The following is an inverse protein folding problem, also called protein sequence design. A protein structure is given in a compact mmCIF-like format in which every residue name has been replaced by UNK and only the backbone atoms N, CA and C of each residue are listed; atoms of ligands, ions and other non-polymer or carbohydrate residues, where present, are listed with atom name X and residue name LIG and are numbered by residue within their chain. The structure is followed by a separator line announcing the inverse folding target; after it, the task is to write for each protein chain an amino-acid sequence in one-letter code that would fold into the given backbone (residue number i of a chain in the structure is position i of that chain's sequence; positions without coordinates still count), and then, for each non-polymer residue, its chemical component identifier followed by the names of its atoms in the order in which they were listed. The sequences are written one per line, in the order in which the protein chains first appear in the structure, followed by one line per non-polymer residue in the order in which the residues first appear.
data_IF_501679166457
#
_entry.id   IF_501679166457
#
_cell.length_a   1.000
_cell.length_b   1.000
_cell.length_c   1.000
_cell.angle_alpha   90.00
_cell.angle_beta   90.00
_cell.angle_gamma   90.00
#
_symmetry.space_group_name_H-M   'P 1'
#
loop_
_entity.id
_entity.type
_entity.pdbx_description
1 polymer ?
#
# COMPACT_ATOMS: atom_id res chain seq x y z
N UNK A 1 73.78 8.36 -6.53
CA UNK A 1 73.66 7.09 -7.95
C UNK A 1 72.63 7.20 -8.72
N UNK A 2 72.56 7.50 -9.70
CA UNK A 2 71.38 7.78 -10.66
C UNK A 2 70.87 6.73 -11.21
N UNK A 3 69.13 6.59 -11.25
CA UNK A 3 68.76 5.49 -12.36
C UNK A 3 66.99 6.08 -12.92
N UNK A 4 67.23 6.71 -14.27
CA UNK A 4 65.84 7.20 -14.81
C UNK A 4 64.84 6.44 -15.20
N UNK A 5 64.03 6.94 -15.65
CA UNK A 5 62.79 6.27 -15.88
C UNK A 5 62.40 6.23 -17.07
N UNK A 6 62.22 5.33 -17.65
CA UNK A 6 61.75 4.85 -19.02
C UNK A 6 60.22 4.75 -19.36
N UNK A 7 60.63 6.00 -20.12
CA UNK A 7 59.45 6.58 -21.44
C UNK A 7 59.06 5.96 -22.11
N UNK A 8 57.90 5.45 -22.24
CA UNK A 8 57.05 4.87 -23.58
C UNK A 8 56.40 5.85 -24.53
N UNK A 9 56.58 5.59 -25.82
CA UNK A 9 55.74 6.44 -26.24
C UNK A 9 54.18 6.34 -26.86
N UNK A 10 53.42 7.28 -26.31
CA UNK A 10 51.71 6.95 -27.23
C UNK A 10 51.93 7.31 -28.49
N UNK A 11 50.64 6.68 -28.54
CA UNK A 11 51.27 6.41 -30.44
C UNK A 11 49.83 7.42 -30.67
N UNK A 12 49.68 8.69 -31.28
CA UNK A 12 48.33 9.32 -31.50
C UNK A 12 47.15 8.81 -32.17
N UNK A 13 46.00 8.98 -31.48
CA UNK A 13 44.53 8.43 -31.97
C UNK A 13 44.22 8.26 -33.48
N UNK A 14 45.35 9.28 -33.80
CA UNK A 14 44.60 9.69 -35.42
C UNK A 14 45.33 8.43 -37.14
N UNK A 15 46.28 7.49 -36.27
CA UNK A 15 46.60 6.52 -36.75
C UNK A 15 46.05 5.07 -36.90
N UNK A 16 45.25 5.33 -35.88
CA UNK A 16 43.96 3.89 -35.72
C UNK A 16 43.13 4.15 -36.30
N UNK A 17 42.70 5.38 -37.01
CA UNK A 17 41.24 5.42 -37.62
C UNK A 17 41.73 5.24 -39.30
N UNK A 18 42.94 5.01 -39.60
CA UNK A 18 42.94 5.03 -41.10
C UNK A 18 43.72 3.64 -41.62
N UNK A 19 43.62 3.21 -40.54
CA UNK A 19 43.58 1.13 -40.79
C UNK A 19 42.37 0.22 -40.84
N UNK A 20 41.54 1.09 -40.47
CA UNK A 20 40.10 0.20 -40.52
C UNK A 20 39.57 0.70 -42.05
N UNK A 21 39.89 1.55 -42.74
CA UNK A 21 39.04 2.05 -44.08
C UNK A 21 39.90 1.22 -45.19
N UNK A 22 40.35 0.19 -45.19
CA UNK A 22 40.85 -0.28 -46.35
C UNK A 22 40.77 -2.17 -46.63
N UNK A 23 39.98 -2.76 -45.25
CA UNK A 23 39.33 -4.33 -45.78
C UNK A 23 37.89 -4.10 -45.61
N UNK A 24 36.98 -3.57 -46.61
CA UNK A 24 35.89 -4.30 -46.59
C UNK A 24 34.98 -3.31 -48.43
N UNK A 25 35.50 -4.30 -49.12
CA UNK A 25 35.34 -4.47 -50.68
C UNK A 25 35.18 -5.81 -50.48
N UNK A 26 33.55 -6.00 -51.02
CA UNK A 26 33.57 -7.47 -51.55
C UNK A 26 32.91 -8.53 -50.10
N UNK A 27 31.99 -8.78 -49.96
CA UNK A 27 31.49 -9.74 -49.51
C UNK A 27 29.91 -9.62 -49.41
N UNK A 28 28.90 -10.01 -50.86
CA UNK A 28 27.66 -10.54 -50.41
C UNK A 28 26.59 -9.99 -49.70
N UNK A 29 25.50 -9.26 -50.64
CA UNK A 29 23.82 -9.20 -50.55
C UNK A 29 23.57 -10.87 -50.25
N UNK A 30 23.66 -10.88 -48.60
CA UNK A 30 22.77 -12.22 -48.46
C UNK A 30 22.72 -11.72 -46.62
N UNK A 31 21.53 -12.10 -46.75
CA UNK A 31 21.21 -12.30 -45.05
C UNK A 31 20.98 -10.50 -44.04
N UNK A 32 19.95 -10.35 -44.88
CA UNK A 32 18.88 -9.54 -43.70
C UNK A 32 18.53 -10.68 -43.65
N UNK A 33 19.02 -11.84 -42.48
CA UNK A 33 18.07 -12.59 -41.62
C UNK A 33 18.25 -12.18 -40.33
N UNK A 34 17.33 -11.34 -39.51
CA UNK A 34 17.23 -11.39 -38.22
C UNK A 34 17.31 -12.73 -37.38
N UNK A 35 18.37 -12.99 -36.54
CA UNK A 35 18.05 -14.60 -35.87
C UNK A 35 16.56 -14.16 -35.19
N UNK A 36 15.63 -14.37 -36.37
CA UNK A 36 14.18 -14.97 -35.40
C UNK A 36 14.36 -15.90 -34.58
N UNK A 37 14.85 -15.66 -33.03
CA UNK A 37 14.70 -17.00 -32.67
C UNK A 37 12.87 -17.17 -32.95
N UNK A 38 13.25 -19.12 -32.60
CA UNK A 38 11.75 -19.41 -32.74
C UNK A 38 11.26 -19.22 -31.65
N UNK A 39 10.67 -17.97 -31.31
CA UNK A 39 9.22 -17.58 -30.51
C UNK A 39 8.46 -18.89 -31.17
N UNK A 40 7.78 -19.49 -30.05
CA UNK A 40 7.35 -21.00 -29.93
C UNK A 40 5.76 -20.74 -30.42
N UNK A 41 5.38 -19.57 -31.36
CA UNK A 41 4.36 -18.81 -31.79
C UNK A 41 3.50 -18.19 -30.91
N UNK A 42 3.58 -18.29 -29.88
CA UNK A 42 2.71 -17.77 -28.42
C UNK A 42 2.75 -16.39 -28.56
N UNK A 43 1.75 -15.85 -28.22
CA UNK A 43 1.52 -14.54 -27.77
C UNK A 43 1.59 -14.25 -26.45
N UNK A 44 2.72 -13.36 -26.13
CA UNK A 44 3.07 -12.83 -24.85
C UNK A 44 2.80 -12.31 -23.78
N UNK A 45 1.87 -12.44 -22.86
CA UNK A 45 1.37 -11.76 -21.74
C UNK A 45 2.52 -11.35 -20.51
N UNK A 46 2.40 -9.83 -20.96
CA UNK A 46 3.24 -8.88 -19.94
C UNK A 46 3.14 -8.87 -18.44
N UNK A 47 2.98 -9.37 -17.79
CA UNK A 47 2.39 -9.02 -16.14
C UNK A 47 3.84 -9.00 -14.81
N UNK A 48 3.58 -7.96 -14.55
CA UNK A 48 4.10 -6.86 -13.41
C UNK A 48 3.70 -7.41 -12.30
N UNK A 49 4.77 -7.53 -11.04
CA UNK A 49 4.28 -7.77 -9.78
C UNK A 49 5.56 -6.46 -8.88
N UNK A 50 4.99 -6.51 -7.51
CA UNK A 50 5.71 -5.40 -6.61
C UNK A 50 6.27 -6.43 -5.33
N UNK A 51 8.05 -6.48 -5.35
CA UNK A 51 8.63 -7.00 -4.43
C UNK A 51 7.61 -9.09 -4.07
N UNK A 52 7.02 -9.74 -5.09
CA UNK A 52 6.80 -11.01 -4.73
C UNK A 52 7.88 -11.65 -4.50
N UNK A 53 8.66 -11.47 -5.73
CA UNK A 53 9.66 -12.33 -6.06
C UNK A 53 11.11 -12.28 -4.97
N UNK A 54 11.98 -13.56 -4.38
CA UNK A 54 11.44 -14.97 -4.71
C UNK A 54 10.36 -16.02 -3.93
N UNK A 55 9.58 -15.19 -2.81
CA UNK A 55 8.87 -15.62 -1.66
C UNK A 55 7.39 -16.56 -2.61
N UNK A 56 7.24 -15.66 -3.51
CA UNK A 56 5.97 -16.59 -4.00
C UNK A 56 6.06 -16.75 -5.63
N UNK A 57 7.26 -17.51 -6.12
CA UNK A 57 7.52 -18.10 -7.13
C UNK A 57 6.60 -18.95 -7.80
N UNK A 58 6.85 -20.07 -6.61
CA UNK A 58 5.90 -21.45 -6.61
C UNK A 58 4.21 -21.10 -6.73
N UNK A 59 3.64 -20.17 -6.12
CA UNK A 59 2.60 -19.77 -6.29
C UNK A 59 2.12 -19.26 -7.28
N UNK A 60 3.04 -18.11 -8.12
CA UNK A 60 2.38 -17.60 -9.43
C UNK A 60 2.98 -18.37 -10.42
N UNK A 61 4.00 -19.00 -10.27
CA UNK A 61 4.40 -20.37 -11.36
C UNK A 61 3.49 -21.29 -11.26
N UNK A 62 2.62 -21.76 -10.15
CA UNK A 62 1.65 -22.55 -10.69
C UNK A 62 0.13 -21.87 -11.07
N UNK A 63 -0.31 -20.88 -11.10
CA UNK A 63 -1.30 -19.95 -11.51
C UNK A 63 -1.01 -20.15 -12.89
N UNK A 64 0.59 -19.17 -13.41
CA UNK A 64 0.72 -19.14 -15.07
C UNK A 64 0.59 -20.15 -15.64
N UNK A 65 1.05 -21.37 -15.10
CA UNK A 65 1.20 -22.46 -15.64
C UNK A 65 -0.49 -23.17 -15.90
N UNK A 66 -1.12 -22.89 -15.09
CA UNK A 66 -2.87 -23.28 -14.88
C UNK A 66 -3.46 -22.43 -16.27
N UNK A 67 -3.29 -21.15 -16.44
CA UNK A 67 -3.44 -20.45 -17.16
C UNK A 67 -3.23 -20.60 -18.94
N UNK A 68 -2.06 -20.84 -18.87
CA UNK A 68 -0.89 -21.14 -20.03
C UNK A 68 -1.50 -22.63 -20.26
N UNK A 69 -1.84 -23.61 -19.44
CA UNK A 69 -2.29 -25.02 -20.28
C UNK A 69 -4.13 -24.79 -20.67
N UNK A 70 -5.04 -23.72 -19.90
CA UNK A 70 -6.04 -23.57 -20.44
C UNK A 70 -5.81 -22.68 -22.03
N UNK A 71 -4.98 -22.08 -22.37
CA UNK A 71 -4.78 -20.87 -23.31
C UNK A 71 -3.42 -21.09 -23.90
N UNK A 72 -3.35 -22.62 -24.95
CA UNK A 72 -2.03 -23.12 -25.57
C UNK A 72 -1.66 -22.29 -26.14
N UNK A 73 -2.11 -20.87 -27.23
CA UNK A 73 -1.40 -20.38 -28.01
C UNK A 73 -0.63 -19.13 -26.90
N UNK A 74 -0.65 -19.03 -25.95
CA UNK A 74 -0.61 -17.79 -25.15
C UNK A 74 0.33 -18.19 -24.08
N UNK A 75 1.34 -17.11 -23.28
CA UNK A 75 2.43 -17.53 -22.45
C UNK A 75 2.03 -15.95 -21.49
N UNK A 76 2.42 -16.24 -20.20
CA UNK A 76 2.69 -14.96 -19.47
C UNK A 76 4.15 -15.22 -19.10
N UNK A 77 4.70 -13.82 -19.17
CA UNK A 77 5.65 -13.36 -18.46
C UNK A 77 5.75 -12.92 -17.91
N UNK A 78 6.22 -13.20 -16.09
CA UNK A 78 5.74 -12.41 -15.06
C UNK A 78 7.09 -11.73 -15.09
N UNK A 79 7.04 -10.51 -14.17
CA UNK A 79 8.20 -9.81 -13.94
C UNK A 79 7.95 -9.20 -12.76
N UNK A 80 8.79 -9.32 -11.42
CA UNK A 80 8.45 -8.78 -10.32
C UNK A 80 9.72 -7.21 -10.12
N UNK A 81 9.27 -6.23 -9.49
CA UNK A 81 9.51 -4.73 -9.90
C UNK A 81 9.31 -4.11 -7.79
N UNK A 82 10.79 -3.66 -7.80
CA UNK A 82 10.67 -3.31 -6.31
C UNK A 82 10.11 -2.23 -6.28
N UNK A 83 9.32 -2.53 -5.17
CA UNK A 83 8.43 -1.13 -4.64
C UNK A 83 9.38 0.54 -4.90
N UNK A 84 10.24 0.67 -4.96
CA UNK A 84 10.99 1.81 -5.07
C UNK A 84 10.84 2.52 -6.72
N UNK A 85 11.00 1.60 -7.27
CA UNK A 85 11.63 1.66 -9.15
C UNK A 85 10.00 1.49 -10.09
N UNK A 86 8.87 0.99 -9.58
CA UNK A 86 7.87 0.87 -9.87
C UNK A 86 7.36 2.16 -11.03
N UNK A 87 7.03 3.34 -10.54
CA UNK A 87 6.59 4.11 -11.15
C UNK A 87 7.25 5.39 -12.04
N UNK A 88 8.73 4.53 -11.88
CA UNK A 88 9.30 5.52 -12.79
C UNK A 88 9.54 4.22 -13.73
N UNK A 89 9.88 2.79 -13.35
CA UNK A 89 10.08 2.22 -15.12
C UNK A 89 8.53 1.86 -15.44
N UNK A 90 7.08 2.24 -14.55
CA UNK A 90 6.01 1.81 -15.59
C UNK A 90 5.68 3.35 -16.73
N UNK A 91 6.23 4.30 -15.59
CA UNK A 91 6.29 5.63 -16.69
C UNK A 91 7.15 5.84 -18.29
N UNK A 92 8.44 5.33 -17.77
CA UNK A 92 9.36 4.76 -19.11
C UNK A 92 8.85 3.96 -19.93
N UNK A 93 8.34 2.81 -19.51
CA UNK A 93 7.86 1.42 -20.50
C UNK A 93 6.27 1.93 -21.26
N UNK A 94 5.30 2.90 -20.57
CA UNK A 94 4.35 3.91 -21.23
C UNK A 94 5.04 4.68 -22.05
N UNK A 95 5.67 5.46 -21.78
CA UNK A 95 6.31 7.01 -22.93
C UNK A 95 7.58 5.66 -24.18
N UNK A 96 7.89 4.41 -23.64
CA UNK A 96 8.72 3.74 -24.39
C UNK A 96 7.55 2.92 -25.55
N UNK A 97 6.33 2.58 -24.98
CA UNK A 97 5.20 2.06 -26.34
C UNK A 97 5.86 0.54 -25.60
N UNK A 98 6.16 0.32 -24.29
CA UNK A 98 6.68 -1.11 -23.74
C UNK A 98 5.92 -1.88 -22.28
N UNK A 99 4.93 -0.90 -22.51
CA UNK A 99 4.45 -0.85 -21.18
C UNK A 99 3.42 -2.48 -21.42
N UNK A 100 3.87 -3.25 -20.13
CA UNK A 100 2.82 -4.36 -19.48
C UNK A 100 1.57 -4.56 -20.22
N UNK A 101 1.04 -5.68 -20.18
CA UNK A 101 -0.02 -5.72 -20.45
C UNK A 101 -1.11 -5.93 -18.77
N UNK A 102 -0.77 -6.41 -17.72
CA UNK A 102 -1.20 -5.99 -16.68
C UNK A 102 -0.13 -5.77 -15.50
N UNK A 103 -0.52 -4.75 -14.57
CA UNK A 103 0.05 -4.41 -13.72
C UNK A 103 -0.97 -4.75 -12.05
N UNK A 104 0.62 -4.94 -11.06
CA UNK A 104 0.30 -4.45 -9.85
C UNK A 104 0.23 -3.63 -9.10
N UNK A 105 -0.52 -2.47 -8.79
CA UNK A 105 -0.43 -1.65 -8.26
C UNK A 105 -1.17 -1.26 -7.00
N UNK A 106 -0.11 -0.01 -6.40
CA UNK A 106 -1.14 0.55 -5.14
C UNK A 106 -2.25 1.69 -5.52
N UNK A 107 -3.07 1.51 -4.81
CA UNK A 107 -4.95 2.66 -5.42
C UNK A 107 -4.31 4.13 -5.93
N UNK A 108 -3.30 5.05 -5.05
CA UNK A 108 -2.88 5.97 -5.62
C UNK A 108 -2.16 6.33 -6.60
N UNK A 109 -1.04 5.25 -7.13
CA UNK A 109 -0.62 5.07 -8.68
C UNK A 109 -1.48 4.89 -9.56
N UNK A 110 -2.18 4.17 -8.97
CA UNK A 110 -3.66 3.63 -10.13
C UNK A 110 -4.03 4.76 -10.61
N UNK A 111 -4.67 5.48 -9.50
CA UNK A 111 -5.62 6.89 -9.77
C UNK A 111 -4.85 8.04 -10.58
N UNK A 112 -3.39 7.85 -10.37
CA UNK A 112 -2.75 8.69 -10.66
C UNK A 112 -2.52 8.58 -12.74
N UNK A 113 -2.84 7.53 -13.06
CA UNK A 113 -2.73 6.75 -13.92
C UNK A 113 -3.76 6.68 -14.55
N UNK A 114 -4.95 6.42 -14.34
CA UNK A 114 -6.06 6.40 -14.78
C UNK A 114 -6.83 7.74 -15.24
N UNK A 115 -6.38 8.84 -14.10
CA UNK A 115 -6.42 10.14 -14.71
C UNK A 115 -5.79 11.19 -15.83
N UNK A 116 -4.71 10.54 -16.48
CA UNK A 116 -3.82 10.93 -17.46
C UNK A 116 -4.28 9.95 -18.79
N UNK A 117 -5.64 8.97 -18.45
CA UNK A 117 -5.95 8.37 -19.62
C UNK A 117 -5.12 7.09 -19.63
N UNK A 118 -3.87 6.59 -18.81
CA UNK A 118 -3.02 5.50 -18.86
C UNK A 118 -3.41 3.84 -19.03
N UNK A 119 -4.60 3.93 -18.10
CA UNK A 119 -5.23 2.90 -17.76
C UNK A 119 -6.19 2.64 -18.87
N UNK A 120 -7.72 1.26 -18.65
CA UNK A 120 -8.20 0.80 -19.64
C UNK A 120 -9.24 0.82 -18.64
N UNK A 121 -10.74 1.07 -19.36
CA UNK A 121 -11.63 1.25 -18.47
C UNK A 121 -11.86 -0.17 -18.66
N UNK A 122 -12.35 -1.01 -17.67
CA UNK A 122 -12.57 -2.34 -17.23
C UNK A 122 -13.80 -3.12 -17.32
N UNK A 123 -15.19 -1.55 -17.01
CA UNK A 123 -16.28 -1.70 -17.18
C UNK A 123 -17.00 -2.80 -18.00
N UNK A 124 -16.55 -2.87 -18.83
CA UNK A 124 -16.86 -3.82 -20.53
C UNK A 124 -16.51 -4.87 -20.31
N UNK A 125 -15.11 -5.06 -19.29
CA UNK A 125 -14.15 -6.17 -19.65
C UNK A 125 -14.62 -7.09 -18.99
N UNK A 126 -15.21 -6.54 -17.41
CA UNK A 126 -15.20 -7.77 -16.60
C UNK A 126 -17.02 -7.79 -16.71
N UNK A 127 -17.72 -8.85 -16.23
CA UNK A 127 -18.91 -8.87 -15.89
C UNK A 127 -19.35 -8.45 -14.66
N UNK A 128 -20.77 -8.34 -15.11
CA UNK A 128 -21.49 -7.88 -13.48
C UNK A 128 -21.02 -9.37 -12.69
N UNK A 129 -21.47 -10.13 -12.64
CA UNK A 129 -21.23 -11.72 -11.97
C UNK A 129 -19.63 -11.53 -11.62
N UNK A 130 -19.13 -11.26 -12.29
CA UNK A 130 -17.38 -11.15 -11.70
C UNK A 130 -17.45 -10.37 -10.66
N UNK A 131 -17.57 -8.83 -11.31
CA UNK A 131 -17.60 -7.67 -10.30
C UNK A 131 -18.45 -8.05 -8.99
N UNK A 132 -19.79 -8.84 -8.67
CA UNK A 132 -20.22 -9.01 -7.22
C UNK A 132 -19.81 -10.05 -6.48
N UNK A 133 -19.08 -11.16 -7.06
CA UNK A 133 -17.43 -11.82 -6.41
C UNK A 133 -16.70 -11.20 -5.57
N UNK A 134 -16.77 -9.73 -5.55
CA UNK A 134 -15.69 -9.12 -4.56
C UNK A 134 -16.58 -8.23 -3.45
N UNK A 135 -16.04 -7.53 -2.60
CA UNK A 135 -16.34 -6.59 -1.42
C UNK A 135 -16.72 -5.96 -2.24
N UNK A 136 -17.87 -5.67 -2.12
CA UNK A 136 -18.15 -4.14 -3.10
C UNK A 136 -17.82 -3.03 -2.87
N UNK A 137 -17.42 -2.53 -1.42
CA UNK A 137 -16.91 -1.49 -1.46
C UNK A 137 -15.82 -1.45 -1.80
N UNK A 138 -15.05 -2.53 -1.86
CA UNK A 138 -13.24 -2.94 -2.26
C UNK A 138 -13.36 -2.58 -4.37
N UNK A 139 -14.54 -3.10 -4.47
CA UNK A 139 -14.96 -3.25 -5.88
C UNK A 139 -14.92 -1.55 -6.54
N UNK A 140 -15.71 -0.74 -5.70
CA UNK A 140 -15.96 0.49 -6.08
C UNK A 140 -14.77 1.50 -5.82
N UNK A 141 -13.84 1.17 -4.84
CA UNK A 141 -12.80 1.40 -4.62
C UNK A 141 -11.62 1.85 -5.75
N UNK A 142 -12.17 1.21 -6.65
CA UNK A 142 -11.32 0.60 -7.79
C UNK A 142 -11.60 1.73 -9.09
N UNK A 143 -12.54 2.09 -8.87
CA UNK A 143 -13.47 3.08 -9.81
C UNK A 143 -13.36 4.20 -9.33
N UNK A 144 -13.23 5.21 -10.59
CA UNK A 144 -12.98 6.62 -10.89
C UNK A 144 -13.71 7.58 -12.31
N UNK A 145 -14.40 8.35 -11.81
CA UNK A 145 -15.10 9.19 -12.58
C UNK A 145 -16.63 8.35 -13.39
N UNK A 146 -16.74 7.48 -12.77
CA UNK A 146 -17.57 6.70 -13.40
C UNK A 146 -17.25 5.23 -14.09
N UNK A 147 -15.94 5.12 -14.44
CA UNK A 147 -15.43 4.27 -15.36
C UNK A 147 -14.54 3.40 -14.04
N UNK A 148 -14.69 1.77 -14.20
CA UNK A 148 -13.60 1.31 -13.72
C UNK A 148 -12.51 0.94 -13.67
N UNK A 149 -10.98 0.99 -13.53
CA UNK A 149 -10.03 0.78 -13.60
C UNK A 149 -9.45 -0.24 -13.17
N UNK A 150 -9.52 -0.61 -11.58
CA UNK A 150 -9.00 -2.08 -11.40
C UNK A 150 -9.88 -3.17 -10.45
N UNK A 151 -9.26 -4.64 -10.51
CA UNK A 151 -9.76 -5.65 -10.09
C UNK A 151 -9.01 -5.55 -8.72
N UNK A 152 -9.41 -5.88 -7.44
CA UNK A 152 -9.03 -5.91 -6.10
C UNK A 152 -8.27 -7.11 -6.41
N UNK A 153 -7.18 -7.13 -5.74
CA UNK A 153 -6.27 -8.75 -5.53
C UNK A 153 -6.39 -9.27 -4.07
N UNK A 154 -5.47 -8.24 -3.53
CA UNK A 154 -5.20 -8.88 -2.08
C UNK A 154 -5.57 -7.62 -1.05
N UNK A 155 -5.54 -7.60 0.28
CA UNK A 155 -5.91 -6.68 1.31
C UNK A 155 -5.20 -6.64 2.04
N UNK A 156 -5.29 -5.69 2.91
CA UNK A 156 -4.56 -5.56 3.90
C UNK A 156 -5.12 -4.70 5.09
N UNK A 157 -5.51 -4.83 6.47
CA UNK A 157 -6.46 -4.46 7.31
C UNK A 157 -5.49 -4.29 9.07
N UNK A 158 -5.62 -3.12 9.49
CA UNK A 158 -4.75 -2.86 10.87
C UNK A 158 -5.89 -3.27 11.72
N UNK A 159 -4.90 -4.10 12.99
CA UNK A 159 -5.83 -4.26 13.80
C UNK A 159 -5.14 -3.68 15.14
N UNK A 160 -5.51 -3.72 16.63
CA UNK A 160 -4.88 -3.27 17.37
C UNK A 160 -3.64 -4.18 18.32
N UNK A 161 -3.00 -4.23 18.13
CA UNK A 161 -1.97 -4.96 18.94
C UNK A 161 -1.62 -4.33 20.71
N UNK A 162 -2.09 -4.71 21.62
CA UNK A 162 -1.96 -4.10 22.58
C UNK A 162 -1.79 -5.07 24.08
N UNK A 163 -0.86 -4.03 24.61
CA UNK A 163 -0.03 -4.50 25.54
C UNK A 163 -1.20 -5.05 27.07
N UNK A 164 -1.34 -5.97 27.66
CA UNK A 164 -2.05 -6.39 28.27
C UNK A 164 -2.16 -5.82 29.94
N UNK A 165 -0.17 -5.87 30.21
CA UNK A 165 0.04 -5.33 31.50
C UNK A 165 -0.26 -3.58 31.46
N UNK A 166 0.50 -3.31 30.65
CA UNK A 166 -0.15 -1.84 30.09
C UNK A 166 -1.67 -1.39 30.33
N UNK A 167 -2.54 -1.96 29.87
CA UNK A 167 -4.20 -1.92 30.19
C UNK A 167 -4.18 -1.93 31.39
N UNK A 168 -3.90 -3.11 32.37
CA UNK A 168 -4.39 -3.65 33.42
C UNK A 168 -3.99 -2.49 34.63
N UNK A 169 -3.13 -1.91 34.41
CA UNK A 169 -1.95 -1.12 35.34
C UNK A 169 -2.76 0.40 35.08
N UNK A 170 -3.15 0.57 33.64
CA UNK A 170 -4.71 1.83 33.43
C UNK A 170 -5.62 1.73 33.95
N UNK A 171 -6.27 0.59 34.23
CA UNK A 171 -7.32 0.21 35.08
C UNK A 171 -8.49 -0.16 33.68
N UNK A 172 -7.79 -0.58 32.80
CA UNK A 172 -8.58 -0.85 31.13
C UNK A 172 -8.68 -2.72 31.19
N UNK A 173 -9.27 -3.62 30.55
CA UNK A 173 -9.40 -4.25 30.30
C UNK A 173 -9.21 -4.77 28.64
N UNK A 174 -9.48 -3.70 28.24
CA UNK A 174 -9.53 -3.25 26.14
C UNK A 174 -8.70 -1.83 26.00
N UNK A 175 -8.51 -1.50 25.00
CA UNK A 175 -8.28 -0.40 23.90
C UNK A 175 -9.57 0.14 24.22
N UNK A 176 -10.11 1.61 24.21
CA UNK A 176 -11.31 2.14 23.46
C UNK A 176 -11.36 1.19 22.19
N UNK A 177 -12.69 1.88 21.42
CA UNK A 177 -13.20 1.11 20.53
C UNK A 177 -13.21 2.74 19.41
N UNK A 178 -13.65 3.60 19.96
CA UNK A 178 -13.81 4.97 19.27
C UNK A 178 -12.58 5.92 20.16
N UNK A 179 -12.55 6.71 18.72
CA UNK A 179 -11.90 8.10 18.95
C UNK A 179 -11.95 8.74 19.89
N UNK A 180 -13.09 9.11 20.33
CA UNK A 180 -13.68 10.28 21.29
C UNK A 180 -13.43 9.34 22.60
N UNK A 181 -12.92 8.19 22.76
CA UNK A 181 -12.47 7.64 24.13
C UNK A 181 -10.95 7.79 24.65
N UNK A 182 -10.23 8.35 23.32
CA UNK A 182 -9.19 7.95 23.54
C UNK A 182 -8.31 8.93 24.27
N UNK A 183 -8.70 10.49 24.44
CA UNK A 183 -8.46 11.09 25.61
C UNK A 183 -7.99 10.75 27.04
N UNK A 184 -9.52 10.15 27.32
CA UNK A 184 -9.13 9.94 28.71
C UNK A 184 -8.41 8.72 29.29
N UNK A 185 -8.70 7.71 28.00
CA UNK A 185 -7.84 6.59 28.52
C UNK A 185 -6.49 6.71 27.81
N UNK A 186 -5.87 7.55 27.26
CA UNK A 186 -4.55 7.69 26.85
C UNK A 186 -4.07 8.80 28.50
N UNK A 187 -4.98 9.57 28.65
CA UNK A 187 -4.46 10.10 30.35
C UNK A 187 -4.19 9.15 31.54
N UNK A 188 -5.05 8.35 31.79
CA UNK A 188 -5.32 7.31 32.66
C UNK A 188 -3.97 6.51 32.45
N UNK A 189 -3.63 6.31 31.06
CA UNK A 189 -2.40 5.01 30.70
C UNK A 189 -0.89 6.33 31.33
N UNK A 190 -1.02 7.51 30.79
CA UNK A 190 -0.01 8.22 31.16
C UNK A 190 0.26 8.81 32.56
N UNK A 191 -0.77 8.63 33.16
CA UNK A 191 -0.55 9.05 34.93
C UNK A 191 -0.64 7.76 35.64
N UNK A 192 -0.71 6.29 34.87
CA UNK A 192 -0.85 5.37 35.91
C UNK A 192 0.96 4.61 35.35
N UNK A 193 1.16 4.72 34.81
CA UNK A 193 2.46 3.50 33.86
C UNK A 193 3.12 4.24 33.94
N UNK A 194 3.18 6.13 33.46
CA UNK A 194 3.99 6.74 32.70
C UNK A 194 4.32 6.15 31.09
N UNK A 195 3.99 5.69 30.72
CA UNK A 195 4.39 5.45 29.38
C UNK A 195 2.46 5.83 28.33
N UNK A 196 2.75 6.17 26.99
CA UNK A 196 2.20 6.16 25.95
C UNK A 196 0.88 5.55 25.67
N UNK A 197 -0.28 5.97 25.56
CA UNK A 197 -1.10 4.97 24.80
C UNK A 197 -0.93 4.89 23.43
N UNK A 198 -0.78 5.58 22.45
CA UNK A 198 -0.49 5.00 20.99
C UNK A 198 0.28 6.02 20.66
N UNK A 199 0.55 6.02 18.97
CA UNK A 199 1.98 6.76 18.52
C UNK A 199 0.82 7.06 17.14
N UNK A 200 0.75 8.15 16.86
CA UNK A 200 0.41 8.63 15.37
C UNK A 200 1.04 9.75 14.81
N UNK A 201 2.03 9.27 13.95
CA UNK A 201 2.83 10.42 12.82
C UNK A 201 2.08 11.43 12.18
N UNK A 202 2.80 12.07 12.38
CA UNK A 202 1.89 13.41 11.53
C UNK A 202 3.14 13.62 10.34
N UNK A 203 4.14 12.72 10.03
CA UNK A 203 5.43 12.56 9.40
C UNK A 203 4.73 12.89 8.04
N UNK A 204 4.84 13.82 6.88
CA UNK A 204 4.75 13.54 5.48
C UNK A 204 5.17 12.69 4.72
N UNK A 205 4.60 11.97 3.67
CA UNK A 205 5.30 10.86 2.68
C UNK A 205 5.43 9.42 3.99
N UNK A 206 5.34 9.29 5.33
CA UNK A 206 5.03 8.22 5.87
C UNK A 206 4.13 7.24 5.73
N UNK A 207 2.78 7.57 6.73
CA UNK A 207 1.49 6.72 7.03
C UNK A 207 0.75 8.07 6.83
N UNK A 208 -0.27 7.20 6.10
CA UNK A 208 -1.95 8.04 5.44
C UNK A 208 -2.88 7.42 6.92
N UNK A 209 -1.89 6.66 7.81
CA UNK A 209 -2.87 6.32 9.28
C UNK A 209 -3.43 7.61 9.96
N UNK A 210 -3.43 8.70 10.26
CA UNK A 210 -3.72 10.39 10.80
C UNK A 210 -5.13 10.79 9.37
N UNK A 211 -4.62 10.78 8.44
CA UNK A 211 -5.62 10.66 7.22
C UNK A 211 -6.83 10.03 7.21
N UNK A 212 -6.69 8.66 7.80
CA UNK A 212 -7.88 7.69 7.76
C UNK A 212 -8.42 8.28 9.40
N UNK A 213 -7.73 8.08 10.39
CA UNK A 213 -8.45 8.88 11.38
C UNK A 213 -9.30 10.48 11.27
N UNK A 214 -8.76 11.10 10.36
CA UNK A 214 -9.63 12.42 9.88
C UNK A 214 -10.96 12.23 9.65
N UNK A 215 -10.70 10.94 8.70
CA UNK A 215 -12.12 10.55 7.81
C UNK A 215 -13.24 9.82 8.81
N UNK A 216 -12.74 9.19 9.88
CA UNK A 216 -13.18 8.16 10.98
C UNK A 216 -13.86 9.28 12.15
N UNK A 217 -13.36 10.22 11.82
CA UNK A 217 -14.04 11.94 12.45
C UNK A 217 -14.86 12.48 12.02
N UNK A 218 -15.41 11.99 10.70
CA UNK A 218 -16.46 12.34 10.03
C UNK A 218 -15.92 13.90 9.08
N UNK A 219 -14.28 13.86 8.96
CA UNK A 219 -14.35 14.77 8.26
C UNK A 219 -13.76 14.50 6.51
N UNK A 220 -15.16 15.15 5.89
CA UNK A 220 -14.85 15.19 4.24
C UNK A 220 -13.96 15.51 3.66
N UNK A 221 -12.61 15.29 3.05
CA UNK A 221 -11.37 15.60 2.30
C UNK A 221 -11.53 16.62 1.90
N UNK A 222 -12.27 16.22 0.29
CA UNK A 222 -12.79 16.78 -0.66
C UNK A 222 -13.80 16.69 -0.78
N UNK A 223 -14.36 17.73 -1.93
CA UNK A 223 -15.64 18.06 -2.55
C UNK A 223 -15.76 17.45 -3.83
N UNK A 224 -16.82 17.68 -4.33
CA UNK A 224 -17.14 16.81 -5.93
C UNK A 224 -16.34 17.81 -7.00
N UNK A 225 -15.89 18.81 -6.80
CA UNK A 225 -14.91 19.36 -6.90
C UNK A 225 -13.20 19.20 -6.93
N UNK A 226 -12.98 18.52 -6.40
CA UNK A 226 -11.43 18.52 -5.66
C UNK A 226 -11.63 19.51 -5.11
N UNK A 227 -11.74 20.55 -4.37
CA UNK A 227 -11.69 21.27 -3.65
C UNK A 227 -11.69 20.98 -2.04
N UNK A 228 -11.31 21.83 -1.38
CA UNK A 228 -10.87 21.15 0.45
C UNK A 228 -12.06 21.38 0.85
N UNK A 229 -12.53 20.56 1.60
CA UNK A 229 -13.66 19.84 2.05
C UNK A 229 -13.55 19.63 3.75
N UNK A 230 -12.30 19.37 4.35
CA UNK A 230 -12.17 19.50 5.23
C UNK A 230 -12.11 20.50 6.56
N UNK A 231 -11.83 21.92 6.12
CA UNK A 231 -12.14 23.11 6.89
C UNK A 231 -13.77 22.91 7.46
N UNK A 232 -14.43 22.45 8.38
CA UNK A 232 -15.43 22.30 8.19
C UNK A 232 -15.44 22.16 10.03
N UNK A 233 -16.54 22.36 10.74
CA UNK A 233 -17.33 21.60 12.05
C UNK A 233 -16.00 20.53 12.80
N UNK A 234 -16.14 19.42 11.84
CA UNK A 234 -15.51 18.00 12.07
C UNK A 234 -13.91 18.16 12.09
N UNK A 235 -13.31 18.76 10.96
CA UNK A 235 -12.29 19.09 10.52
C UNK A 235 -11.66 19.86 11.59
N UNK A 236 -12.02 21.43 12.55
CA UNK A 236 -12.04 21.88 13.67
C UNK A 236 -11.55 20.74 14.46
N UNK A 237 -12.38 19.99 14.97
CA UNK A 237 -12.79 19.24 16.06
C UNK A 237 -10.99 18.07 16.11
N UNK A 238 -11.41 17.42 14.93
CA UNK A 238 -10.34 16.53 14.81
C UNK A 238 -8.62 17.58 14.77
N UNK A 239 -8.44 18.11 14.35
CA UNK A 239 -7.30 19.15 14.39
C UNK A 239 -7.26 19.66 16.06
N UNK A 240 -8.16 19.90 16.56
CA UNK A 240 -8.20 20.33 17.99
C UNK A 240 -7.77 18.97 18.55
N UNK A 241 -8.77 17.69 18.55
CA UNK A 241 -8.13 16.43 19.03
C UNK A 241 -6.65 16.02 18.92
N UNK A 242 -5.82 16.06 17.86
CA UNK A 242 -4.77 15.81 17.93
C UNK A 242 -4.10 16.39 18.16
N UNK A 243 -3.98 18.02 18.34
CA UNK A 243 -3.52 18.91 18.92
C UNK A 243 -3.18 19.11 20.32
N UNK A 244 -4.12 18.72 21.22
CA UNK A 244 -4.26 18.85 22.32
C UNK A 244 -4.11 18.02 22.84
N UNK A 245 -4.09 16.57 22.29
CA UNK A 245 -3.55 15.40 22.96
C UNK A 245 -2.17 15.42 22.79
N UNK A 246 -1.28 15.90 21.63
CA UNK A 246 0.11 16.13 21.84
C UNK A 246 0.36 16.92 22.66
N UNK A 247 0.18 18.35 22.65
CA UNK A 247 0.36 19.38 23.88
C UNK A 247 0.04 19.16 25.47
N UNK A 248 -0.54 18.30 25.66
CA UNK A 248 -0.91 17.98 26.94
C UNK A 248 -0.23 16.43 27.32
N UNK A 249 0.76 16.21 26.44
CA UNK A 249 2.10 15.27 26.44
C UNK A 249 1.45 14.03 26.24
N UNK A 250 0.21 13.57 26.28
CA UNK A 250 -0.42 12.47 26.34
C UNK A 250 0.21 11.34 24.84
N UNK A 251 0.74 11.99 23.96
CA UNK A 251 1.17 11.36 22.55
C UNK A 251 2.76 11.52 22.72
N UNK A 252 3.69 11.14 22.20
CA UNK A 252 5.31 10.63 22.19
C UNK A 252 5.88 12.06 21.44
N UNK A 253 6.70 12.91 21.56
CA UNK A 253 7.18 13.96 21.35
C UNK A 253 8.06 13.37 19.80
N UNK A 254 7.94 12.64 19.62
CA UNK A 254 8.73 11.99 18.57
C UNK A 254 7.53 11.39 16.93
N UNK A 255 6.48 12.15 17.01
CA UNK A 255 5.26 12.23 16.45
C UNK A 255 5.37 13.18 15.21
N UNK A 256 5.80 14.12 15.69
CA UNK A 256 6.53 15.40 14.68
C UNK A 256 7.31 15.47 14.10
N UNK A 257 8.27 14.17 14.18
CA UNK A 257 10.08 14.23 13.57
C UNK A 257 9.86 12.71 13.31
N UNK A 258 9.03 11.97 13.39
CA UNK A 258 9.73 10.13 13.48
C UNK A 258 8.43 9.11 12.55
N UNK A 259 8.40 8.80 11.86
CA UNK A 259 7.60 7.75 11.34
C UNK A 259 7.02 7.02 11.89
N UNK A 260 6.20 5.83 11.04
CA UNK A 260 5.28 4.65 11.62
C UNK A 260 6.24 3.55 12.64
N UNK A 261 7.61 3.55 11.76
CA UNK A 261 8.91 2.72 12.13
C UNK A 261 8.80 2.35 13.92
N UNK A 262 8.58 3.97 14.13
CA UNK A 262 9.36 4.47 15.25
C UNK A 262 7.95 4.03 16.73
N UNK A 263 6.77 3.68 16.21
CA UNK A 263 5.55 3.46 16.83
C UNK A 263 6.24 1.83 16.64
N UNK A 264 6.53 0.98 16.43
CA UNK A 264 6.92 -0.01 16.35
C UNK A 264 8.07 -0.38 17.15
N UNK A 265 9.01 0.49 17.56
CA UNK A 265 10.22 0.41 18.11
C UNK A 265 9.88 0.78 19.72
N UNK A 266 8.79 2.05 19.75
CA UNK A 266 8.29 2.32 21.15
C UNK A 266 7.41 0.93 21.65
N UNK A 267 6.61 0.09 20.86
CA UNK A 267 5.89 -0.93 21.36
C UNK A 267 6.72 -2.32 21.31
N UNK A 268 7.84 -2.27 20.88
CA UNK A 268 8.72 -3.52 21.05
C UNK A 268 9.00 -3.29 22.50
N UNK A 269 10.05 -1.90 23.10
CA UNK A 269 10.04 -1.40 24.29
C UNK A 269 9.45 -1.37 25.41
N UNK A 270 8.24 -1.58 24.93
CA UNK A 270 7.16 -1.75 26.61
C UNK A 270 6.67 -0.09 26.33
N UNK A 271 6.94 0.90 26.06
CA UNK A 271 6.24 1.75 26.25
C UNK A 271 5.26 2.67 25.34
N UNK A 272 4.41 1.87 24.44
CA UNK A 272 3.20 2.17 24.19
C UNK A 272 2.12 1.07 24.55
N UNK A 273 0.71 1.61 24.55
CA UNK A 273 -0.32 0.52 25.25
C UNK A 273 -0.78 -0.03 23.99
N UNK A 274 -0.80 0.73 22.91
CA UNK A 274 -1.45 -0.07 21.70
C UNK A 274 -0.56 0.60 20.34
N UNK A 275 -0.19 -0.67 19.62
CA UNK A 275 0.39 -0.02 17.89
C UNK A 275 -1.22 -0.42 16.52
N UNK A 276 -1.39 0.05 15.91
CA UNK A 276 -2.31 -0.62 14.67
C UNK A 276 -1.31 -1.11 14.06
N UNK A 277 -1.35 -2.75 14.18
CA UNK A 277 -0.17 -3.43 12.69
C UNK A 277 -1.31 -4.50 12.25
N UNK A 278 -0.83 -4.91 11.32
CA UNK A 278 -0.93 -6.45 10.64
C UNK A 278 -0.64 -7.58 11.36
N UNK A 279 -1.70 -8.36 11.92
CA UNK A 279 -1.18 -9.84 12.28
C UNK A 279 0.08 -10.18 12.11
N UNK A 280 0.89 -9.89 11.02
CA UNK A 280 2.26 -10.43 10.70
C UNK A 280 3.49 -9.92 11.96
N UNK A 281 3.07 -8.57 12.28
CA UNK A 281 3.78 -7.83 13.69
C UNK A 281 4.06 -8.76 14.34
N UNK A 282 3.00 -9.81 15.23
CA UNK A 282 3.34 -10.75 16.40
C UNK A 282 4.73 -11.53 16.03
N UNK A 283 4.62 -12.13 14.97
CA UNK A 283 6.02 -13.05 14.48
C UNK A 283 7.45 -12.43 14.86
N UNK A 284 7.68 -10.95 14.16
CA UNK A 284 8.55 -10.09 14.53
C UNK A 284 8.36 -9.81 15.92
N UNK A 285 7.66 -9.67 16.72
CA UNK A 285 7.59 -9.38 18.36
C UNK A 285 8.05 -10.18 19.02
N UNK A 286 7.32 -11.74 18.74
CA UNK A 286 7.60 -12.58 19.63
C UNK A 286 9.75 -13.34 19.18
N UNK A 287 10.05 -12.79 18.24
CA UNK A 287 11.63 -12.54 17.69
C UNK A 287 12.58 -11.89 18.64
N UNK A 288 11.80 -10.16 18.12
CA UNK A 288 12.28 -9.09 18.60
C UNK A 288 12.60 -9.05 20.23
N UNK A 289 10.83 -8.98 21.08
CA UNK A 289 10.61 -8.22 22.20
C UNK A 289 9.93 -9.74 22.10
N UNK A 290 10.21 -11.09 22.78
CA UNK A 290 9.56 -11.95 23.48
C UNK A 290 8.69 -11.89 24.81
N UNK A 291 9.15 -10.83 25.90
CA UNK A 291 8.86 -10.55 26.87
C UNK A 291 7.34 -9.76 26.76
N UNK A 292 7.52 -8.18 25.55
CA UNK A 292 5.80 -7.71 25.58
C UNK A 292 5.22 -8.58 24.42
N UNK A 293 5.88 -9.49 23.43
CA UNK A 293 5.13 -10.65 23.16
C UNK A 293 4.10 -11.37 23.92
N UNK A 294 4.99 -11.28 25.20
CA UNK A 294 3.98 -12.66 26.23
C UNK A 294 2.54 -11.40 26.58
N UNK A 295 2.58 -10.75 27.06
CA UNK A 295 1.89 -9.43 26.91
C UNK A 295 0.88 -9.23 26.21
N UNK A 296 1.32 -8.99 24.67
CA UNK A 296 0.22 -9.10 23.57
C UNK A 296 -0.37 -9.74 23.04
N UNK A 297 -1.53 -8.77 22.90
CA UNK A 297 -2.97 -9.31 22.68
C UNK A 297 -3.60 -8.73 21.33
N UNK A 298 -3.94 -9.27 20.24
CA UNK A 298 -5.13 -8.60 19.58
C UNK A 298 -6.23 -8.02 19.60
N UNK A 299 -6.70 -6.99 19.01
CA UNK A 299 -7.99 -6.14 19.57
C UNK A 299 -8.61 -5.70 18.30
N UNK A 300 -10.05 -5.49 17.77
CA UNK A 300 -10.31 -4.57 17.09
C UNK A 300 -9.71 -3.04 17.21
N UNK A 301 -9.51 -2.86 15.70
CA UNK A 301 -9.04 -1.66 15.38
C UNK A 301 -9.86 -0.26 16.20
N UNK A 302 -9.12 0.69 16.72
CA UNK A 302 -10.04 2.13 17.31
C UNK A 302 -10.72 2.57 15.75
N UNK A 303 -12.17 2.94 15.66
CA UNK A 303 -12.69 3.68 14.55
C UNK A 303 -13.20 4.57 15.30
N UNK A 304 -14.07 5.76 14.18
CA UNK A 304 -15.22 6.46 14.14
C UNK A 304 -16.52 6.15 14.93
N UNK A 305 -17.21 6.83 14.77
CA UNK A 305 -18.62 6.70 14.93
C UNK A 305 -19.34 5.32 14.02
N UNK A 306 -19.40 5.45 12.98
CA UNK A 306 -19.98 4.24 11.86
C UNK A 306 -19.21 3.02 11.73
N UNK A 307 -18.19 2.99 12.85
CA UNK A 307 -17.60 1.63 13.07
C UNK A 307 -16.74 1.23 11.62
N UNK A 308 -16.29 2.02 10.62
CA UNK A 308 -15.35 1.62 9.49
C UNK A 308 -13.94 1.83 9.26
N UNK A 309 -13.51 0.51 9.44
CA UNK A 309 -12.13 -0.15 9.53
C UNK A 309 -11.57 0.70 7.83
N UNK A 310 -10.15 0.94 8.27
CA UNK A 310 -9.26 1.11 6.80
C UNK A 310 -8.88 0.01 5.76
N UNK A 311 -8.83 -0.16 4.89
CA UNK A 311 -8.30 -1.41 4.22
C UNK A 311 -7.28 -0.51 3.22
N UNK A 312 -6.33 -1.54 3.25
CA UNK A 312 -5.49 -1.03 1.97
C UNK A 312 -5.52 -2.16 1.02
N UNK A 313 -5.83 -1.91 -0.28
CA UNK A 313 -5.89 -2.88 -1.21
C UNK A 313 -4.71 -2.79 -2.28
N UNK A 314 -4.74 -3.77 -2.96
CA UNK A 314 -3.74 -3.93 -4.14
C UNK A 314 -3.94 -4.67 -5.14
N UNK A 315 -4.46 -3.53 -6.26
CA UNK A 315 -5.38 -3.90 -7.57
C UNK A 315 -4.18 -4.63 -8.71
N UNK A 316 -4.71 -4.84 -9.50
CA UNK A 316 -4.59 -5.30 -10.77
C UNK A 316 -5.15 -4.26 -12.11
N UNK A 317 -4.12 -3.59 -12.77
CA UNK A 317 -4.68 -3.06 -13.61
C UNK A 317 -4.13 -2.92 -14.99
N UNK A 318 -4.65 -2.82 -15.95
CA UNK A 318 -4.40 -3.13 -17.76
C UNK A 318 -3.81 -1.86 -18.23
N UNK A 319 -2.71 -1.53 -18.49
CA UNK A 319 -2.46 -0.13 -19.01
C UNK A 319 -3.17 0.18 -20.92
N UNK A 320 -3.07 1.17 -20.91
CA UNK A 320 -4.33 1.78 -21.89
C UNK A 320 -3.39 1.00 -23.56
N UNK A 321 -2.16 0.84 -23.57
CA UNK A 321 -1.49 0.85 -24.49
C UNK A 321 -1.12 -1.05 -25.05
N UNK A 322 -1.98 -1.80 -23.83
CA UNK A 322 -1.89 -3.16 -24.04
C UNK A 322 -2.50 -4.00 -25.24
N UNK A 323 -1.94 -4.76 -25.89
CA UNK A 323 -2.87 -4.95 -27.08
C UNK A 323 -3.17 -6.40 -26.73
N UNK A 324 -2.75 -7.10 -25.43
CA UNK A 324 -3.79 -8.32 -24.79
C UNK A 324 -4.56 -7.68 -23.56
N UNK A 325 -5.81 -6.95 -23.75
CA UNK A 325 -6.48 -6.40 -22.82
C UNK A 325 -7.11 -7.33 -22.55
N UNK A 326 -8.28 -8.22 -23.79
CA UNK A 326 -9.37 -9.36 -23.38
C UNK A 326 -7.93 -10.34 -22.25
N UNK A 327 -7.01 -10.87 -22.66
CA UNK A 327 -6.65 -11.63 -22.15
C UNK A 327 -5.71 -11.81 -20.69
N UNK A 328 -4.92 -9.87 -20.29
CA UNK A 328 -5.11 -9.53 -19.56
C UNK A 328 -6.08 -9.83 -18.19
N UNK A 329 -6.94 -8.85 -18.69
CA UNK A 329 -8.44 -9.24 -17.62
C UNK A 329 -8.88 -10.69 -17.88
N UNK A 330 -9.12 -11.71 -18.69
CA UNK A 330 -9.03 -12.99 -18.22
C UNK A 330 -7.96 -13.13 -17.34
N UNK A 331 -6.55 -13.19 -17.31
CA UNK A 331 -5.42 -13.92 -16.69
C UNK A 331 -6.17 -12.98 -15.18
N UNK A 332 -6.28 -11.41 -14.91
CA UNK A 332 -6.41 -11.11 -13.99
C UNK A 332 -7.89 -11.69 -13.43
N UNK A 333 -8.92 -12.07 -13.69
CA UNK A 333 -9.61 -12.90 -13.06
C UNK A 333 -9.80 -14.40 -12.64
N UNK A 334 -8.43 -14.92 -13.37
CA UNK A 334 -8.10 -16.44 -12.68
C UNK A 334 -7.49 -16.10 -11.48
N UNK A 335 -6.45 -15.11 -11.66
CA UNK A 335 -5.29 -14.53 -10.26
C UNK A 335 -6.52 -14.47 -9.21
N UNK A 336 -7.67 -13.68 -9.79
CA UNK A 336 -7.80 -13.03 -8.72
C UNK A 336 -9.82 -14.16 -8.10
N UNK A 337 -9.67 -15.06 -8.45
CA UNK A 337 -10.54 -16.04 -8.08
C UNK A 337 -10.93 -16.76 -6.54
N UNK A 338 -11.78 -17.07 -6.03
CA UNK A 338 -11.78 -17.70 -5.02
C UNK A 338 -10.87 -18.29 -4.31
N UNK A 339 -10.51 -19.33 -5.38
CA UNK A 339 -9.65 -20.34 -5.06
C UNK A 339 -8.02 -19.35 -5.24
N UNK A 340 -7.51 -19.08 -5.64
CA UNK A 340 -6.32 -18.30 -5.93
C UNK A 340 -6.10 -17.72 -4.96
N UNK A 341 -6.95 -16.63 -4.64
CA UNK A 341 -6.90 -15.75 -3.90
C UNK A 341 -6.93 -15.71 -2.31
N UNK A 342 -7.60 -17.38 -2.03
CA UNK A 342 -7.54 -18.18 -0.73
C UNK A 342 -6.12 -18.63 -0.43
N UNK A 343 -5.84 -19.23 -1.78
CA UNK A 343 -4.41 -19.68 -1.34
C UNK A 343 -3.15 -18.82 -1.28
N UNK A 344 -3.23 -17.53 -1.78
CA UNK A 344 -2.48 -16.08 -1.50
C UNK A 344 -2.22 -16.02 -0.40
N UNK A 345 -3.99 -15.67 0.03
CA UNK A 345 -3.76 -15.17 1.33
C UNK A 345 -3.54 -16.23 2.61
N UNK A 346 -3.57 -17.34 2.45
CA UNK A 346 -2.63 -18.46 3.29
C UNK A 346 -1.05 -18.53 3.28
N UNK A 347 -0.63 -18.15 2.18
CA UNK A 347 0.58 -18.06 2.00
C UNK A 347 1.61 -17.04 2.32
N UNK A 348 0.52 -15.63 1.73
CA UNK A 348 1.38 -14.36 1.73
C UNK A 348 0.70 -13.91 3.01
N UNK A 349 -0.16 -14.43 3.77
CA UNK A 349 -0.89 -13.66 4.95
C UNK A 349 -1.41 -11.98 5.07
N UNK A 350 -2.00 -12.26 3.48
CA UNK A 350 -3.15 -11.49 3.14
C UNK A 350 -4.41 -11.43 3.70
N UNK A 351 -5.25 -10.53 3.20
CA UNK A 351 -6.54 -11.15 2.89
C UNK A 351 -7.39 -11.35 1.65
N UNK A 352 -7.99 -11.74 1.15
CA UNK A 352 -8.71 -11.92 -0.25
C UNK A 352 -9.64 -10.38 -0.48
N UNK A 353 -10.03 -10.35 -2.00
CA UNK A 353 -11.25 -9.38 -2.11
C UNK A 353 -12.26 -10.13 -1.89
N UNK A 354 -12.19 -11.12 -2.74
CA UNK A 354 -13.21 -11.72 -3.31
C UNK A 354 -13.85 -12.71 -1.98
N UNK A 355 -15.60 -12.42 -2.15
CA UNK A 355 -16.55 -12.62 -0.33
C UNK A 355 -16.31 -14.34 -0.59
N UNK A 356 -16.51 -14.79 -1.20
CA UNK A 356 -16.23 -16.63 -1.22
C UNK A 356 -14.75 -16.78 -0.49
N UNK A 357 -13.76 -16.42 -0.87
CA UNK A 357 -12.43 -16.65 -0.48
C UNK A 357 -12.12 -16.15 1.08
N UNK A 358 -12.92 -15.01 1.16
CA UNK A 358 -12.83 -14.47 3.20
C UNK A 358 -13.60 -15.32 3.85
N UNK A 359 -14.77 -15.70 2.71
CA UNK A 359 -15.55 -16.74 4.08
C UNK A 359 -15.11 -18.00 4.39
N UNK A 360 -14.02 -18.46 3.25
CA UNK A 360 -13.77 -19.42 3.38
C UNK A 360 -12.43 -19.49 4.40
N UNK A 361 -12.22 -18.43 4.41
CA UNK A 361 -10.38 -17.78 5.51
C UNK A 361 -11.11 -17.58 6.35
N UNK A 362 -12.09 -17.35 7.12
CA UNK A 362 -12.31 -16.90 8.39
C UNK A 362 -13.18 -18.50 8.53
N UNK A 363 -13.44 -19.31 7.95
CA UNK A 363 -13.91 -20.60 8.58
C UNK A 363 -12.71 -21.35 8.67
N UNK A 364 -11.51 -21.32 8.07
CA UNK A 364 -9.94 -22.04 8.55
C UNK A 364 -9.88 -21.28 9.51
N UNK A 365 -9.52 -20.14 9.55
CA UNK A 365 -9.24 -19.26 11.05
C UNK A 365 -9.58 -19.52 12.07
N UNK A 366 -11.18 -19.90 12.12
CA UNK A 366 -12.18 -20.15 13.02
C UNK A 366 -11.75 -21.82 14.28
N UNK A 367 -11.60 -22.58 13.54
CA UNK A 367 -10.83 -23.52 13.52
C UNK A 367 -9.98 -23.73 14.99
N UNK A 368 -10.50 -23.98 16.16
CA UNK A 368 -9.29 -24.39 16.98
C UNK A 368 -7.78 -24.81 16.66
N UNK A 369 -6.94 -23.50 16.38
CA UNK A 369 -5.59 -23.91 15.89
C UNK A 369 -4.98 -25.18 16.40
N UNK A 370 -4.40 -25.98 16.66
CA UNK A 370 -3.35 -27.15 16.60
C UNK A 370 -1.92 -25.99 17.28
N UNK A 371 -1.19 -26.32 18.03
CA UNK A 371 0.27 -25.85 18.33
C UNK A 371 0.38 -24.64 19.32
N UNK A 372 1.43 -24.32 19.55
CA UNK A 372 2.09 -23.76 20.64
C UNK A 372 1.29 -22.35 20.66
N UNK A 373 1.04 -21.46 22.02
CA UNK A 373 -0.08 -20.35 22.36
C UNK A 373 0.82 -19.07 21.56
N UNK A 374 2.04 -19.46 20.93
CA UNK A 374 2.26 -18.32 20.03
C UNK A 374 1.60 -18.32 18.60
N UNK A 375 1.70 -19.30 18.13
CA UNK A 375 0.70 -19.50 16.90
C UNK A 375 -0.49 -19.54 17.01
N UNK A 376 -1.23 -19.87 17.95
CA UNK A 376 -2.52 -19.82 18.00
C UNK A 376 -2.78 -17.99 18.33
N UNK A 377 -2.06 -17.23 19.15
CA UNK A 377 -2.30 -15.81 18.68
C UNK A 377 -2.22 -15.32 18.00
N UNK A 378 -1.28 -15.79 16.60
CA UNK A 378 -1.49 -15.43 14.91
C UNK A 378 -2.40 -15.59 14.32
N UNK A 379 -3.13 -16.58 14.86
CA UNK A 379 -4.22 -16.81 13.74
C UNK A 379 -5.18 -16.65 14.18
N UNK A 380 -5.50 -15.98 15.63
CA UNK A 380 -6.78 -14.97 16.67
C UNK A 380 -6.68 -13.79 15.57
N UNK A 381 -5.23 -13.38 16.09
CA UNK A 381 -4.72 -12.19 14.88
C UNK A 381 -5.55 -11.86 14.06
N UNK A 382 -4.90 -13.02 12.92
CA UNK A 382 -5.38 -13.26 11.22
C UNK A 382 -7.05 -13.33 11.04
N UNK A 383 -7.74 -14.36 12.30
CA UNK A 383 -9.19 -14.00 12.06
C UNK A 383 -9.65 -12.83 12.05
N UNK A 384 -9.61 -11.86 13.20
CA UNK A 384 -10.12 -10.58 14.08
C UNK A 384 -9.59 -10.22 12.72
N UNK A 385 -8.22 -9.60 11.82
CA UNK A 385 -8.27 -8.72 11.18
C UNK A 385 -9.25 -9.57 9.54
N UNK A 386 -9.38 -10.79 9.27
CA UNK A 386 -10.31 -11.09 8.44
C UNK A 386 -11.53 -10.10 8.86
N UNK A 387 -12.50 -10.71 9.90
CA UNK A 387 -13.61 -9.98 10.37
C UNK A 387 -13.49 -8.42 10.21
N UNK A 388 -12.75 -7.97 10.51
CA UNK A 388 -12.83 -6.82 10.14
C UNK A 388 -13.38 -5.98 8.75
N UNK A 389 -12.58 -6.73 7.72
CA UNK A 389 -13.34 -6.28 6.62
C UNK A 389 -14.59 -6.09 6.07
N UNK A 390 -15.44 -6.92 7.03
CA UNK A 390 -16.96 -6.89 6.87
C UNK A 390 -17.20 -5.20 6.98
N UNK A 391 -17.00 -4.30 7.89
CA UNK A 391 -17.47 -2.94 7.73
C UNK A 391 -16.14 -1.94 7.72
N UNK A 392 -14.80 -2.59 6.44
CA UNK A 392 -13.94 -2.01 6.09
C UNK A 392 -14.22 -1.49 4.97
N UNK A 393 -13.11 -0.35 4.70
CA UNK A 393 -13.76 0.36 3.14
C UNK A 393 -12.16 1.34 3.16
N UNK A 394 -11.92 1.43 1.78
CA UNK A 394 -11.04 2.33 1.54
C UNK A 394 -11.46 4.23 1.93
N UNK A 395 -10.62 4.43 3.34
CA UNK A 395 -11.29 5.94 3.75
C UNK A 395 -10.49 6.72 3.22
N UNK A 396 -9.16 6.92 2.53
CA UNK A 396 -8.44 7.70 2.05
C UNK A 396 -8.77 7.56 0.23
N UNK A 397 -9.62 8.53 -0.44
CA UNK A 397 -9.73 7.84 -1.73
C UNK A 397 -8.33 8.12 -2.37
N UNK A 398 -8.32 7.20 -3.47
CA UNK A 398 -7.41 6.89 -4.15
C UNK A 398 -7.27 8.08 -5.62
N UNK A 399 -7.14 9.57 -5.61
CA UNK A 399 -6.75 10.18 -6.37
C UNK A 399 -5.79 11.33 -6.71
N UNK A 400 -5.36 11.61 -7.83
CA UNK A 400 -4.38 12.26 -8.52
C UNK A 400 -4.48 13.11 -7.21
N UNK A 401 -2.83 13.81 -6.48
CA UNK A 401 -2.47 14.72 -5.84
C UNK A 401 -2.92 14.43 -4.42
N UNK A 402 -3.12 13.25 -3.71
CA UNK A 402 -3.61 12.51 -2.35
C UNK A 402 -2.36 12.28 -1.23
N UNK A 403 -0.65 12.44 -1.90
CA UNK A 403 0.43 12.20 -1.04
C UNK A 403 0.50 14.04 -0.97
N UNK A 404 0.24 14.94 -1.65
CA UNK A 404 0.10 16.60 -1.60
C UNK A 404 -0.67 16.49 -0.72
N UNK A 405 -2.19 16.41 -0.79
CA UNK A 405 -2.64 16.75 0.51
C UNK A 405 -2.70 16.27 1.92
N UNK A 406 -1.56 15.12 1.12
CA UNK A 406 -1.43 14.16 3.27
C UNK A 406 -0.57 15.11 3.67
N UNK A 407 0.42 15.98 2.44
CA UNK A 407 1.57 16.59 2.90
C UNK A 407 1.39 17.90 3.44
N UNK A 408 0.31 18.90 2.63
CA UNK A 408 -0.20 19.59 3.42
C UNK A 408 -0.80 19.80 4.88
N UNK A 409 -1.86 18.58 4.64
CA UNK A 409 -2.99 18.62 6.21
C UNK A 409 -1.92 18.18 7.14
N UNK A 410 -0.57 17.45 6.82
CA UNK A 410 0.66 17.15 8.06
C UNK A 410 1.18 17.95 8.57
N UNK A 411 1.59 18.97 7.36
CA UNK A 411 2.13 19.97 7.79
C UNK A 411 1.85 20.87 8.51
N UNK A 412 0.38 21.33 8.34
CA UNK A 412 -0.08 22.19 8.88
C UNK A 412 -0.59 22.23 10.55
N UNK A 413 -0.85 20.71 10.86
CA UNK A 413 -1.18 19.67 11.96
C UNK A 413 -0.22 19.90 12.75
N UNK A 414 1.04 19.64 12.43
CA UNK A 414 2.50 19.32 13.17
C UNK A 414 2.67 21.13 13.57
N UNK A 415 2.03 22.25 12.98
CA UNK A 415 2.62 23.29 13.30
C UNK A 415 1.59 23.15 14.29
N UNK A 416 0.23 23.14 14.82
CA UNK A 416 -0.70 23.03 15.65
C UNK A 416 -0.35 22.64 17.00
N UNK A 417 -0.02 21.36 16.36
CA UNK A 417 0.73 20.47 17.83
C UNK A 417 2.20 21.41 18.84
N UNK A 418 2.99 22.07 17.41
CA UNK A 418 3.93 22.72 17.75
C UNK A 418 3.43 24.30 18.65
N UNK A 419 2.27 24.45 18.46
CA UNK A 419 1.70 25.93 19.05
C UNK A 419 1.95 27.01 18.48
N UNK A 420 2.50 26.48 17.04
CA UNK A 420 3.12 27.85 16.47
C UNK A 420 2.06 28.47 15.56
N UNK A 421 1.06 28.06 15.35
CA UNK A 421 -0.37 28.25 15.24
C UNK A 421 -1.77 27.63 15.96
N UNK A 422 -2.87 28.16 15.70
CA UNK A 422 -4.16 27.61 16.64
C UNK A 422 -4.72 26.66 15.55
N UNK A 423 -4.60 25.68 15.65
CA UNK A 423 -6.00 24.50 15.21
C UNK A 423 -6.76 25.11 13.50
N UNK A 424 -7.28 26.25 13.98
CA UNK A 424 -8.30 26.87 13.13
C UNK A 424 -7.46 27.33 12.14
N UNK A 425 -6.49 27.99 12.27
CA UNK A 425 -5.82 29.02 11.42
C UNK A 425 -4.50 27.73 10.78
N UNK A 426 -4.48 26.90 11.32
CA UNK A 426 -4.14 25.67 10.57
C UNK A 426 -4.77 24.79 9.46
N UNK A 427 -5.40 24.88 10.07
CA UNK A 427 -6.90 23.53 9.23
C UNK A 427 -7.10 25.27 7.92
N UNK A 428 -7.31 26.23 8.38
CA UNK A 428 -7.63 27.74 6.62
C UNK A 428 -6.42 27.63 6.01
N UNK A 429 -5.28 27.46 6.31
CA UNK A 429 -3.84 27.13 5.56
C UNK A 429 -3.71 25.99 4.75
N UNK A 430 -3.82 24.90 5.47
CA UNK A 430 -3.79 23.92 4.70
C UNK A 430 -5.23 24.04 3.45
N UNK A 431 -6.25 24.47 3.86
CA UNK A 431 -7.46 24.72 2.93
C UNK A 431 -6.68 25.52 1.88
N UNK A 432 -6.64 26.78 1.90
CA UNK A 432 -5.96 28.07 1.14
C UNK A 432 -4.71 27.22 0.14
N UNK A 433 -3.61 26.06 0.90
CA UNK A 433 -2.96 25.85 0.22
C UNK A 433 -3.20 24.21 -0.70
N UNK A 434 -4.20 23.76 -0.26
CA UNK A 434 -4.28 22.84 -1.48
C UNK A 434 -5.25 23.33 -2.64
N UNK A 435 -6.33 24.18 -2.39
CA UNK A 435 -6.87 25.04 -3.41
C UNK A 435 -6.66 25.80 -4.34
N UNK A 436 -5.63 26.62 -4.10
CA UNK A 436 -4.68 26.80 -4.37
C UNK A 436 -3.38 25.64 -5.73
N UNK A 437 -3.23 24.68 -5.25
CA UNK A 437 -2.66 23.46 -6.10
C UNK A 437 -3.98 22.67 -6.93
N UNK A 438 -5.01 22.87 -6.26
CA UNK A 438 -6.08 22.40 -6.86
C UNK A 438 -6.82 23.09 -8.42
N UNK A 439 -6.45 24.29 -7.92
CA UNK A 439 -6.56 25.86 -9.23
C UNK A 439 -5.78 25.44 -10.59
N UNK A 440 -4.44 24.82 -9.51
CA UNK A 440 -3.34 24.93 -11.09
C UNK A 440 -3.83 23.39 -11.55
N UNK A 441 -4.17 22.61 -11.22
CA UNK A 441 -4.20 21.31 -11.69
C UNK A 441 -5.34 21.08 -12.73
N UNK A 442 -6.43 21.56 -12.05
CA UNK A 442 -7.61 20.93 -12.65
C UNK A 442 -8.65 22.33 -12.19
N UNK A 443 -8.60 23.02 -13.37
CA UNK A 443 -9.12 24.84 -13.88
C UNK A 443 -10.20 24.29 -13.93
#
# INVERSE_FOLDING_TARGET
MSSDPISSPLLPRRRLLRLLALAGGSAGLAACGRPGGRGDGRRELNFWTLDLAPRFNDYLGGVIAGWEGANPGERVRWTDVPWGSVERKLLASVFARTAPDLVNLNPPFAANLASKGGLLDLGSLVSAEAAASYLPAIWEAGGQDGAQFAIPWYLTARIGMANRRLLAEAGASAPPRRWREVPAWAEAVRRRTGRYALFMTVVPDDSAELMETLVQMGVQLLDGRRRAAFNSPAGREAFSFWSELYRQGLLPREVVSQGFRRAIELYQAGDLALVATGPDFLRNLQTNAPGVAAETAPFPPITGEDGAANVAVMNLVVPRQSAMAAEAVSFALLLTNAANQLAFAEEARVLPSSRQALSQLEASLARPAGGDPASQLVEQARLLSARTLRAARVLVPAIPGIKRLQAIVYTQLQRAMLGQVDSDQALTEAEREWNRYAEARWP
#
